data_IF_446289997561
#
_entry.id   IF_446289997561
#
_cell.length_a   1.000
_cell.length_b   1.000
_cell.length_c   1.000
_cell.angle_alpha   90.00
_cell.angle_beta   90.00
_cell.angle_gamma   90.00
#
_symmetry.space_group_name_H-M   'P 1'
#
loop_
_entity.id
_entity.type
_entity.pdbx_description
1 polymer ?
#
# COMPACT_ATOMS: atom_id res chain seq x y z
N UNK A 1 27.45 -18.85 1.15
CA UNK A 1 27.34 -17.99 0.10
C UNK A 1 28.20 -16.90 -0.29
N UNK A 2 29.12 -16.92 -1.32
CA UNK A 2 29.86 -15.58 -1.70
C UNK A 2 29.40 -14.46 -1.95
N UNK A 3 29.93 -13.28 -0.88
CA UNK A 3 29.55 -12.10 -1.10
C UNK A 3 28.86 -11.53 -2.49
N UNK A 4 27.80 -11.07 -3.03
CA UNK A 4 27.61 -10.57 -4.29
C UNK A 4 28.66 -9.46 -5.01
N UNK A 5 29.12 -9.65 -6.01
CA UNK A 5 30.14 -8.78 -6.88
C UNK A 5 29.74 -7.38 -6.35
N UNK A 6 30.62 -6.72 -5.68
CA UNK A 6 29.68 -5.26 -5.49
C UNK A 6 30.10 -4.34 -6.26
N UNK A 7 29.46 -4.73 -7.42
CA UNK A 7 28.71 -4.32 -8.99
C UNK A 7 27.91 -2.68 -8.66
N UNK A 8 28.23 -1.76 -8.97
CA UNK A 8 26.72 -0.48 -9.19
C UNK A 8 26.11 -1.17 -10.03
N UNK A 9 24.75 -1.02 -9.62
CA UNK A 9 23.35 -1.56 -9.86
C UNK A 9 22.84 -0.27 -10.97
N UNK A 10 22.82 -0.64 -12.49
CA UNK A 10 22.51 0.68 -13.21
C UNK A 10 21.27 -0.30 -14.22
N UNK A 11 20.16 1.14 -14.33
CA UNK A 11 19.07 0.78 -15.19
C UNK A 11 19.57 0.89 -16.54
N UNK A 12 19.42 0.14 -17.45
CA UNK A 12 19.46 0.24 -18.98
C UNK A 12 18.51 0.79 -19.56
N UNK A 13 16.99 0.22 -18.96
CA UNK A 13 15.72 0.42 -19.99
C UNK A 13 14.39 0.41 -18.90
N UNK A 14 13.58 1.04 -19.24
CA UNK A 14 12.81 0.97 -18.57
C UNK A 14 11.49 1.36 -19.16
N UNK A 15 10.33 0.72 -19.12
CA UNK A 15 8.35 0.35 -20.08
C UNK A 15 7.62 0.66 -19.31
N UNK A 16 7.00 1.20 -19.58
CA UNK A 16 5.83 0.98 -19.48
C UNK A 16 4.54 0.34 -20.01
N UNK A 17 3.68 -0.44 -19.83
CA UNK A 17 2.28 -0.92 -20.19
C UNK A 17 0.99 -0.91 -19.75
N UNK A 18 -0.07 -0.68 -20.43
CA UNK A 18 -0.99 0.12 -19.48
C UNK A 18 -2.18 -0.62 -19.66
N UNK A 19 -3.22 -0.75 -19.09
CA UNK A 19 -4.49 -1.61 -18.99
C UNK A 19 -5.62 -0.87 -18.38
N UNK A 20 -6.91 -0.46 -18.92
CA UNK A 20 -7.88 -0.23 -18.50
C UNK A 20 -8.49 -1.07 -17.99
N UNK A 21 -9.43 -0.91 -16.40
CA UNK A 21 -10.11 -1.99 -15.64
C UNK A 21 -11.48 -1.25 -15.88
N UNK A 22 -12.39 -1.98 -15.86
CA UNK A 22 -13.70 -1.61 -15.06
C UNK A 22 -13.85 -1.96 -13.80
N UNK A 23 -14.64 -1.27 -12.75
CA UNK A 23 -14.99 -1.57 -11.42
C UNK A 23 -16.31 -2.02 -11.06
N UNK A 24 -16.68 -3.26 -10.68
CA UNK A 24 -18.02 -3.53 -11.09
C UNK A 24 -18.25 -4.43 -9.53
N UNK A 25 -19.29 -4.20 -8.68
CA UNK A 25 -20.01 -2.79 -8.45
C UNK A 25 -18.60 -1.43 -8.36
N UNK A 26 -18.83 -0.26 -8.25
CA UNK A 26 -17.86 0.82 -8.48
C UNK A 26 -17.60 0.84 -6.68
N UNK A 27 -16.31 1.38 -6.69
CA UNK A 27 -16.07 1.78 -5.34
C UNK A 27 -16.38 3.27 -4.82
N UNK A 28 -17.45 3.19 -3.74
CA UNK A 28 -17.80 4.25 -3.51
C UNK A 28 -16.62 4.77 -2.40
N UNK A 29 -15.70 5.83 -2.02
CA UNK A 29 -15.24 6.59 -1.29
C UNK A 29 -15.20 7.92 -1.03
N UNK A 30 -15.22 8.55 0.40
CA UNK A 30 -15.05 10.20 0.72
C UNK A 30 -15.08 11.09 -0.27
N UNK A 31 -14.21 10.71 -1.21
CA UNK A 31 -13.33 11.67 -2.36
C UNK A 31 -14.15 11.60 -3.61
N UNK A 32 -15.56 10.60 -3.77
CA UNK A 32 -15.85 10.10 -4.81
C UNK A 32 -15.94 8.55 -5.30
N UNK A 33 -16.29 8.78 -6.29
CA UNK A 33 -16.99 7.02 -6.98
C UNK A 33 -15.72 6.68 -7.95
N UNK A 34 -14.96 5.21 -7.88
CA UNK A 34 -13.95 5.23 -8.45
C UNK A 34 -14.52 3.82 -9.44
N UNK A 35 -14.98 3.76 -10.75
CA UNK A 35 -15.43 2.99 -11.67
C UNK A 35 -14.82 2.48 -13.16
N UNK A 36 -13.71 2.93 -13.26
CA UNK A 36 -13.01 2.82 -14.10
C UNK A 36 -11.56 3.20 -13.15
N UNK A 37 -10.30 2.32 -13.89
CA UNK A 37 -9.03 2.52 -13.20
C UNK A 37 -7.84 1.89 -14.07
N UNK A 38 -6.50 2.84 -14.27
CA UNK A 38 -5.71 2.43 -15.12
C UNK A 38 -4.71 1.21 -14.24
N UNK A 39 -4.28 0.53 -15.00
CA UNK A 39 -2.92 -0.60 -14.33
C UNK A 39 -1.86 0.19 -14.82
N UNK A 40 -0.78 0.38 -14.35
CA UNK A 40 0.49 0.72 -14.67
C UNK A 40 1.15 -0.50 -14.41
N UNK A 41 2.18 -1.35 -15.79
CA UNK A 41 2.65 -2.29 -15.60
C UNK A 41 4.33 -1.44 -16.00
N UNK A 42 4.98 -1.97 -14.91
CA UNK A 42 6.83 -1.15 -15.54
C UNK A 42 7.50 -2.93 -15.61
N UNK A 43 8.42 -2.61 -17.04
CA UNK A 43 9.34 -3.42 -16.87
C UNK A 43 10.64 -3.05 -16.83
N UNK A 44 11.57 -3.11 -16.16
CA UNK A 44 12.67 -2.50 -16.17
C UNK A 44 13.85 -3.95 -16.02
N UNK A 45 14.81 -3.24 -16.74
CA UNK A 45 16.20 -4.26 -17.37
C UNK A 45 17.83 -3.50 -16.67
N UNK A 46 17.97 -3.98 -15.40
CA UNK A 46 18.58 -4.07 -14.62
C UNK A 46 20.09 -4.45 -14.93
N UNK A 47 21.29 -3.97 -14.61
CA UNK A 47 22.50 -4.95 -14.54
C UNK A 47 23.56 -4.62 -13.28
N UNK A 48 24.69 -5.37 -12.89
CA UNK A 48 25.42 -5.15 -11.89
C UNK A 48 26.65 -4.91 -12.90
N UNK A 49 27.16 -4.84 -13.88
CA UNK A 49 27.80 -4.60 -14.68
C UNK A 49 28.29 -6.33 -15.52
N UNK A 50 27.80 -7.10 -14.91
CA UNK A 50 28.48 -8.79 -15.18
C UNK A 50 27.32 -9.47 -15.59
N UNK A 51 25.99 -9.36 -14.76
CA UNK A 51 24.70 -10.19 -14.95
C UNK A 51 23.61 -8.78 -15.17
N UNK A 52 22.62 -8.78 -16.17
CA UNK A 52 20.95 -8.41 -16.52
C UNK A 52 20.57 -9.04 -15.96
N UNK A 53 19.03 -8.51 -15.85
CA UNK A 53 17.99 -9.30 -15.10
C UNK A 53 16.79 -8.30 -15.47
N UNK A 54 15.52 -8.59 -16.13
CA UNK A 54 14.34 -7.92 -16.13
C UNK A 54 14.00 -8.04 -14.97
N UNK A 55 12.81 -6.83 -14.31
CA UNK A 55 12.23 -6.76 -13.63
C UNK A 55 10.90 -5.99 -13.66
N UNK A 56 10.02 -6.26 -12.94
CA UNK A 56 8.25 -5.75 -13.08
C UNK A 56 7.36 -5.69 -11.63
N UNK A 57 7.18 -4.66 -11.88
CA UNK A 57 6.34 -3.45 -10.50
C UNK A 57 5.01 -3.31 -11.73
N UNK A 58 4.02 -3.74 -10.82
CA UNK A 58 2.69 -3.09 -11.10
C UNK A 58 1.78 -2.07 -9.99
N UNK A 59 1.18 -0.98 -10.21
CA UNK A 59 0.21 -0.17 -9.33
C UNK A 59 -0.91 0.44 -10.37
N UNK A 60 -2.11 0.48 -9.42
CA UNK A 60 -3.14 1.12 -10.17
C UNK A 60 -3.29 2.63 -9.80
N UNK A 61 -3.02 3.11 -11.47
CA UNK A 61 -3.16 4.68 -11.10
C UNK A 61 -4.77 5.64 -10.61
N UNK A 62 -4.98 5.30 -9.66
CA UNK A 62 -6.09 5.37 -9.04
C UNK A 62 -6.00 7.40 -8.88
N UNK A 63 -6.89 7.89 -9.24
CA UNK A 63 -7.15 9.53 -9.76
C UNK A 63 -7.55 10.00 -8.93
N UNK A 64 -8.99 8.79 -8.17
CA UNK A 64 -10.19 9.46 -7.84
C UNK A 64 -9.18 9.84 -6.18
N UNK A 65 -8.42 9.11 -6.06
CA UNK A 65 -7.59 9.03 -4.39
C UNK A 65 -5.89 9.89 -4.10
N UNK A 66 -5.45 9.31 -5.23
CA UNK A 66 -4.07 10.25 -5.32
C UNK A 66 -4.38 11.48 -6.00
N UNK A 67 -5.53 11.80 -6.68
CA UNK A 67 -5.31 13.19 -7.38
C UNK A 67 -7.15 13.69 -6.80
N UNK A 68 -7.29 13.51 -6.34
CA UNK A 68 -8.92 14.15 -5.76
C UNK A 68 -9.01 15.75 -6.30
N UNK A 69 -8.46 16.63 -6.63
CA UNK A 69 -8.66 18.08 -6.55
C UNK A 69 -9.03 18.37 -8.10
N UNK A 70 -9.95 19.07 -8.13
CA UNK A 70 -10.58 19.45 -9.57
C UNK A 70 -9.03 20.18 -10.33
N UNK A 71 -9.07 19.14 -11.93
CA UNK A 71 -7.86 20.13 -12.69
C UNK A 71 -8.78 20.04 -14.38
N UNK A 72 -8.31 21.62 -14.72
CA UNK A 72 -8.55 21.17 -16.44
C UNK A 72 -7.88 20.07 -17.32
N UNK A 73 -7.11 19.22 -16.69
CA UNK A 73 -6.34 17.90 -17.54
C UNK A 73 -7.03 16.50 -17.02
N UNK A 74 -6.98 15.61 -18.80
CA UNK A 74 -7.29 14.32 -18.28
C UNK A 74 -6.27 13.99 -17.41
N UNK A 75 -6.56 13.61 -16.28
CA UNK A 75 -5.87 12.95 -14.70
C UNK A 75 -5.31 11.43 -15.43
N UNK A 76 -6.01 10.69 -16.26
CA UNK A 76 -5.39 9.59 -16.32
C UNK A 76 -4.65 9.63 -17.48
N UNK A 77 -4.32 10.16 -18.63
CA UNK A 77 -3.15 10.55 -19.35
C UNK A 77 -2.22 11.66 -19.25
N UNK A 78 -2.38 12.63 -17.71
CA UNK A 78 -1.27 12.85 -17.13
C UNK A 78 -0.48 12.12 -16.12
N UNK A 79 -0.96 10.95 -15.73
CA UNK A 79 -0.29 10.12 -14.62
C UNK A 79 0.51 9.17 -15.56
N UNK A 80 -0.20 8.68 -16.95
CA UNK A 80 0.24 7.70 -17.90
C UNK A 80 1.99 8.42 -18.48
N UNK A 81 1.77 9.31 -18.44
CA UNK A 81 2.44 10.06 -19.18
C UNK A 81 4.06 10.64 -18.29
N UNK A 82 3.28 10.95 -17.11
CA UNK A 82 4.23 10.85 -15.54
C UNK A 82 5.21 9.87 -15.38
N UNK A 83 4.61 8.07 -15.30
CA UNK A 83 5.03 7.05 -15.67
C UNK A 83 6.38 6.72 -16.70
N UNK A 84 5.39 7.25 -17.85
CA UNK A 84 6.80 7.50 -19.26
C UNK A 84 7.70 8.20 -19.22
N UNK A 85 7.49 9.06 -18.27
CA UNK A 85 8.73 10.60 -18.03
C UNK A 85 9.41 9.73 -17.28
N UNK A 86 9.03 9.49 -16.01
CA UNK A 86 10.12 8.95 -15.37
C UNK A 86 11.04 7.59 -15.62
N UNK A 87 10.49 6.96 -16.45
CA UNK A 87 11.33 5.64 -16.62
C UNK A 87 12.45 6.24 -17.79
N UNK A 88 12.17 6.88 -18.59
CA UNK A 88 13.34 7.68 -19.89
C UNK A 88 14.02 8.02 -18.74
N UNK A 89 13.82 9.34 -17.85
CA UNK A 89 15.13 9.77 -17.31
C UNK A 89 15.72 8.97 -16.12
N UNK A 90 15.24 8.06 -15.55
CA UNK A 90 15.94 6.92 -15.11
C UNK A 90 16.74 6.64 -15.26
N UNK A 91 16.92 5.60 -16.33
CA UNK A 91 17.61 5.44 -17.37
C UNK A 91 18.55 6.15 -17.41
N UNK A 92 18.88 7.23 -18.14
CA UNK A 92 20.10 8.03 -18.06
C UNK A 92 21.00 8.68 -16.71
N UNK A 93 20.62 8.01 -15.50
CA UNK A 93 20.84 8.46 -14.27
C UNK A 93 21.84 7.55 -13.94
N UNK A 94 23.25 7.76 -13.50
CA UNK A 94 24.36 7.34 -12.98
C UNK A 94 23.89 5.91 -12.09
N UNK A 95 24.36 4.83 -11.87
CA UNK A 95 24.65 3.75 -11.55
C UNK A 95 24.59 4.07 -9.57
N UNK A 96 24.31 3.28 -8.77
CA UNK A 96 24.51 3.31 -8.06
C UNK A 96 24.67 2.20 -7.02
N UNK A 97 25.46 2.36 -5.94
CA UNK A 97 25.85 1.45 -4.84
C UNK A 97 25.16 0.54 -4.01
N UNK A 98 24.08 0.95 -4.42
CA UNK A 98 22.47 0.14 -3.30
C UNK A 98 21.52 0.30 -3.75
N UNK A 99 20.39 -0.74 -3.49
CA UNK A 99 19.02 -0.79 -3.92
C UNK A 99 18.05 0.38 -3.18
N UNK A 100 18.35 0.83 -2.00
CA UNK A 100 17.83 2.34 -1.39
C UNK A 100 18.54 3.36 -2.03
N UNK A 101 19.78 3.94 -2.58
CA UNK A 101 19.72 4.20 -3.66
C UNK A 101 19.53 4.51 -5.01
N UNK A 102 19.23 3.60 -5.79
CA UNK A 102 18.06 3.52 -6.72
C UNK A 102 16.57 4.15 -6.56
N UNK A 103 15.92 3.66 -5.40
CA UNK A 103 14.46 3.94 -4.77
C UNK A 103 14.66 5.50 -4.72
N UNK A 104 15.96 6.15 -4.07
CA UNK A 104 16.44 7.66 -3.47
C UNK A 104 16.25 8.37 -5.26
N UNK A 105 16.85 7.84 -5.78
CA UNK A 105 16.94 8.31 -7.30
C UNK A 105 15.46 8.49 -8.00
N UNK A 106 14.68 7.78 -8.10
CA UNK A 106 13.45 7.61 -8.22
C UNK A 106 12.60 8.97 -7.27
N UNK A 107 12.08 8.51 -6.69
CA UNK A 107 11.55 9.62 -5.65
C UNK A 107 11.88 10.82 -6.34
N UNK A 108 13.14 11.55 -6.15
CA UNK A 108 14.14 12.36 -6.35
C UNK A 108 13.84 13.35 -7.73
N UNK A 109 13.54 12.11 -8.96
CA UNK A 109 13.44 12.46 -10.29
C UNK A 109 11.88 12.65 -9.91
N UNK A 110 11.03 12.01 -9.46
CA UNK A 110 9.61 12.19 -9.55
C UNK A 110 9.36 13.67 -8.70
N UNK A 111 9.72 14.28 -8.02
CA UNK A 111 9.63 15.72 -6.99
C UNK A 111 9.93 16.32 -8.40
N UNK A 112 11.53 16.34 -9.21
CA UNK A 112 12.24 17.51 -9.68
C UNK A 112 10.66 17.46 -11.21
N UNK A 113 10.59 16.41 -12.11
CA UNK A 113 9.65 16.54 -13.35
C UNK A 113 8.86 16.40 -13.02
N UNK A 114 7.81 16.53 -11.82
CA UNK A 114 6.00 15.98 -12.16
C UNK A 114 5.50 17.31 -10.68
N UNK A 115 6.15 18.54 -10.77
CA UNK A 115 5.99 19.42 -9.70
C UNK A 115 4.17 20.07 -9.66
N UNK A 116 4.14 20.00 -11.28
CA UNK A 116 2.30 20.01 -11.23
C UNK A 116 1.51 19.00 -10.94
N UNK A 117 2.23 17.86 -10.62
CA UNK A 117 1.29 16.96 -10.01
C UNK A 117 1.43 16.49 -8.66
N UNK A 118 0.44 16.41 -7.91
CA UNK A 118 0.32 16.48 -6.59
C UNK A 118 0.81 15.14 -5.97
N UNK A 119 1.88 15.36 -4.98
CA UNK A 119 3.23 14.36 -4.43
C UNK A 119 2.63 13.66 -4.39
N UNK A 120 0.85 12.77 -4.04
CA UNK A 120 0.79 11.21 -3.58
C UNK A 120 1.16 10.65 -5.32
N UNK A 121 0.22 11.21 -5.92
CA UNK A 121 0.02 11.29 -7.53
C UNK A 121 1.50 10.94 -7.85
N UNK A 122 2.52 11.72 -7.66
CA UNK A 122 3.90 11.35 -8.17
C UNK A 122 4.63 10.27 -7.57
N UNK A 123 3.85 9.59 -6.18
CA UNK A 123 4.29 8.34 -5.65
C UNK A 123 3.80 7.20 -5.94
N UNK A 124 2.29 7.88 -6.55
CA UNK A 124 1.95 6.05 -7.83
C UNK A 124 2.37 6.16 -9.22
N UNK A 125 2.61 7.41 -9.87
CA UNK A 125 3.15 7.15 -10.69
C UNK A 125 4.85 6.50 -11.00
N UNK A 126 5.19 6.86 -9.71
CA UNK A 126 6.76 6.06 -9.90
C UNK A 126 7.13 5.00 -9.27
N UNK A 127 5.42 4.20 -8.48
CA UNK A 127 5.91 3.38 -7.41
C UNK A 127 6.36 2.29 -8.55
N UNK A 128 5.28 1.62 -9.89
CA UNK A 128 5.88 0.67 -10.51
C UNK A 128 7.26 0.53 -11.31
N UNK A 129 7.93 1.47 -11.00
CA UNK A 129 9.17 1.55 -11.41
C UNK A 129 9.84 0.91 -10.35
N UNK A 130 9.92 1.48 -9.24
CA UNK A 130 10.46 1.15 -8.07
C UNK A 130 10.30 -0.42 -7.72
N UNK A 131 8.85 -0.90 -8.04
CA UNK A 131 8.80 -1.86 -7.58
C UNK A 131 9.42 -2.63 -8.57
N UNK A 132 9.26 -2.88 -9.74
CA UNK A 132 10.25 -3.43 -10.69
C UNK A 132 12.16 -3.30 -10.47
N UNK A 133 12.61 -2.40 -9.88
CA UNK A 133 14.22 -1.91 -9.67
C UNK A 133 14.31 -3.29 -8.86
N UNK A 134 12.80 -3.30 -7.67
CA UNK A 134 13.41 -4.23 -6.69
C UNK A 134 12.72 -5.68 -6.40
N UNK A 135 12.33 -5.95 -7.65
CA UNK A 135 12.37 -7.60 -8.69
C UNK A 135 13.31 -7.91 -9.53
N UNK A 136 13.63 -6.47 -10.11
CA UNK A 136 15.14 -6.99 -10.88
C UNK A 136 16.03 -7.40 -10.08
N UNK A 137 16.42 -6.41 -8.89
CA UNK A 137 17.59 -6.94 -7.94
C UNK A 137 17.70 -8.10 -7.13
N UNK A 138 16.30 -8.30 -6.85
CA UNK A 138 16.16 -9.53 -5.89
C UNK A 138 16.92 -10.94 -7.27
N UNK A 139 16.16 -10.77 -8.84
CA UNK A 139 16.77 -11.62 -9.45
C UNK A 139 18.13 -11.61 -9.82
N UNK A 140 18.90 -10.14 -9.76
CA UNK A 140 20.41 -10.12 -9.91
C UNK A 140 21.31 -11.06 -8.84
N UNK A 141 20.21 -10.87 -7.61
CA UNK A 141 21.14 -11.70 -6.42
C UNK A 141 20.71 -12.98 -6.09
N UNK A 142 20.16 -13.59 -6.96
CA UNK A 142 19.34 -15.09 -7.00
C UNK A 142 18.45 -15.37 -5.70
N UNK A 143 17.73 -13.89 -4.89
CA UNK A 143 16.82 -14.22 -3.60
C UNK A 143 16.02 -13.03 -3.96
N UNK A 144 14.86 -13.32 -3.17
CA UNK A 144 13.93 -12.65 -2.44
C UNK A 144 14.22 -10.97 -2.52
N UNK A 145 13.63 -9.85 -2.86
CA UNK A 145 14.13 -8.37 -2.99
C UNK A 145 14.21 -8.04 -1.21
N UNK A 146 13.02 -8.89 -0.41
CA UNK A 146 13.43 -8.75 1.02
C UNK A 146 14.85 -8.98 1.80
N UNK A 147 15.04 -10.54 0.78
CA UNK A 147 16.89 -10.37 1.47
C UNK A 147 17.93 -9.52 1.45
N UNK A 148 17.70 -8.47 0.46
CA UNK A 148 18.70 -7.67 0.08
C UNK A 148 19.29 -7.12 1.37
N UNK A 149 18.40 -6.59 1.91
CA UNK A 149 18.83 -5.80 3.53
C UNK A 149 19.74 -6.12 4.10
N UNK A 150 19.90 -7.24 4.26
CA UNK A 150 21.02 -8.23 4.89
C UNK A 150 22.27 -7.72 5.20
N UNK A 151 22.84 -6.86 3.48
CA UNK A 151 24.44 -6.27 4.03
C UNK A 151 24.58 -4.76 4.05
N UNK A 152 24.21 -4.14 5.24
CA UNK A 152 24.45 -2.95 4.97
C UNK A 152 25.68 -1.75 4.68
N UNK A 153 24.84 -1.32 3.33
CA UNK A 153 25.40 -0.34 2.85
C UNK A 153 24.96 1.18 3.57
N UNK A 154 26.23 2.36 2.90
CA UNK A 154 25.32 3.68 3.05
C UNK A 154 23.86 3.69 2.35
N UNK A 155 23.19 4.33 3.15
CA UNK A 155 21.85 5.00 2.26
C UNK A 155 21.89 6.54 2.15
N UNK A 156 21.16 7.17 1.20
CA UNK A 156 20.85 8.57 1.45
C UNK A 156 19.86 8.88 2.48
N UNK A 157 19.14 7.30 2.75
CA UNK A 157 18.26 7.47 4.36
C UNK A 157 18.41 7.48 5.25
N UNK A 158 20.13 7.33 5.86
CA UNK A 158 20.49 6.90 6.97
C UNK A 158 20.16 7.95 7.86
N UNK A 159 20.24 9.52 7.57
CA UNK A 159 19.58 10.21 8.38
C UNK A 159 18.37 10.20 9.48
N UNK A 160 17.47 9.35 8.77
CA UNK A 160 16.19 9.08 9.31
C UNK A 160 15.96 8.19 10.19
N UNK A 161 17.25 7.46 10.00
CA UNK A 161 17.51 6.17 10.90
C UNK A 161 18.73 6.52 11.97
N UNK A 162 18.84 7.37 12.64
CA UNK A 162 19.73 7.78 13.98
C UNK A 162 20.21 6.40 14.95
N UNK A 163 21.63 6.01 14.41
CA UNK A 163 21.63 4.73 15.17
C UNK A 163 22.35 3.34 14.67
N UNK A 164 21.49 2.94 13.45
CA UNK A 164 20.93 2.14 12.93
C UNK A 164 20.74 1.48 11.37
N UNK A 165 20.93 3.04 10.60
CA UNK A 165 20.70 3.50 8.88
C UNK A 165 19.38 2.54 8.80
N UNK A 166 19.39 2.92 7.32
CA UNK A 166 18.12 2.62 6.61
C UNK A 166 17.81 1.39 6.21
N UNK A 167 18.55 0.46 6.17
CA UNK A 167 19.08 -0.86 5.43
C UNK A 167 19.01 -1.67 6.95
N UNK A 168 19.85 -1.28 7.78
CA UNK A 168 19.26 -2.32 8.96
C UNK A 168 17.91 -1.78 9.62
N UNK A 169 17.34 -0.75 9.37
CA UNK A 169 15.92 -0.92 10.39
C UNK A 169 14.78 -1.66 9.49
N UNK A 170 14.97 -1.92 8.19
CA UNK A 170 14.54 -2.75 7.01
C UNK A 170 14.84 -3.97 7.54
N UNK A 171 16.43 -4.23 7.88
CA UNK A 171 16.82 -5.56 8.15
C UNK A 171 16.16 -6.32 9.23
N UNK A 172 15.93 -5.53 10.35
CA UNK A 172 15.52 -5.83 12.06
C UNK A 172 13.88 -5.84 11.89
N UNK A 173 13.30 -5.10 10.82
CA UNK A 173 11.87 -4.94 11.24
C UNK A 173 11.30 -6.46 10.06
N UNK A 174 11.78 -6.91 9.01
CA UNK A 174 11.63 -8.37 8.19
C UNK A 174 11.76 -9.37 8.93
N UNK A 175 10.70 -10.29 8.83
CA UNK A 175 10.95 -11.87 9.38
C UNK A 175 10.70 -12.80 8.51
N UNK A 176 10.73 -14.09 8.62
CA UNK A 176 10.60 -15.29 6.87
C UNK A 176 9.33 -15.11 7.15
N UNK A 177 9.39 -14.91 5.96
CA UNK A 177 6.91 -15.08 5.10
C UNK A 177 6.25 -15.68 5.75
N UNK A 178 5.38 -15.49 6.11
CA UNK A 178 4.66 -16.46 6.60
C UNK A 178 3.59 -16.79 5.02
N UNK A 179 3.13 -18.24 5.44
CA UNK A 179 2.28 -19.20 4.71
C UNK A 179 0.77 -18.56 4.15
N UNK A 180 0.47 -17.72 5.21
CA UNK A 180 -0.98 -17.09 5.17
C UNK A 180 -1.23 -15.58 5.72
N UNK A 181 -1.88 -14.54 5.14
CA UNK A 181 -2.33 -13.55 6.01
C UNK A 181 -3.72 -13.52 5.86
N UNK A 182 -4.31 -12.79 7.27
CA UNK A 182 -5.67 -12.79 7.29
C UNK A 182 -6.08 -11.96 6.51
N UNK A 183 -7.29 -11.76 5.77
CA UNK A 183 -7.70 -11.18 4.62
C UNK A 183 -9.00 -10.18 5.34
N UNK A 184 -8.41 -8.62 4.62
CA UNK A 184 -9.63 -7.63 5.42
C UNK A 184 -10.60 -7.36 4.34
N UNK A 185 -11.49 -7.34 4.61
CA UNK A 185 -12.83 -6.91 3.72
C UNK A 185 -13.43 -5.40 3.66
N UNK A 186 -12.68 -4.38 2.47
CA UNK A 186 -13.21 -2.91 2.03
C UNK A 186 -15.09 -2.52 2.33
N UNK A 187 -15.48 -1.97 2.79
CA UNK A 187 -16.76 -1.39 3.23
C UNK A 187 -16.89 0.00 2.59
N UNK A 188 -16.99 0.07 1.75
CA UNK A 188 -17.62 1.42 1.08
C UNK A 188 -18.59 1.97 1.98
N UNK A 189 -18.77 3.32 1.72
CA UNK A 189 -19.84 4.65 1.99
C UNK A 189 -21.24 3.90 1.97
N UNK A 190 -21.76 3.45 0.78
CA UNK A 190 -22.57 2.70 0.04
C UNK A 190 -23.18 1.15 0.30
N UNK A 191 -22.06 0.05 0.59
CA UNK A 191 -22.32 -0.77 1.06
C UNK A 191 -23.23 -1.15 2.10
N UNK A 192 -23.56 -2.27 1.25
CA UNK A 192 -25.52 -2.44 2.42
C UNK A 192 -25.06 -3.53 3.53
N UNK A 193 -25.25 -3.47 4.69
CA UNK A 193 -25.21 -4.52 5.50
C UNK A 193 -25.57 -6.08 5.27
N UNK A 194 -26.57 -6.39 3.97
CA UNK A 194 -26.48 -7.72 3.37
C UNK A 194 -25.36 -8.34 2.79
N UNK A 195 -24.71 -7.37 1.76
CA UNK A 195 -24.22 -7.69 1.35
C UNK A 195 -22.43 -7.97 2.32
N UNK A 196 -22.29 -7.12 3.22
CA UNK A 196 -21.31 -7.39 3.97
C UNK A 196 -21.50 -8.71 4.60
N UNK A 197 -22.65 -9.10 5.31
CA UNK A 197 -22.94 -10.52 5.92
C UNK A 197 -22.55 -11.37 5.02
N UNK A 198 -22.79 -11.25 3.61
CA UNK A 198 -23.31 -12.63 2.47
C UNK A 198 -21.76 -12.69 2.19
N UNK A 199 -20.99 -11.71 1.74
CA UNK A 199 -19.75 -11.86 1.44
C UNK A 199 -18.43 -12.20 2.93
N UNK A 200 -18.42 -11.86 3.78
CA UNK A 200 -18.24 -12.40 5.38
C UNK A 200 -18.32 -13.82 5.48
N UNK A 201 -19.54 -14.10 5.23
CA UNK A 201 -19.93 -15.58 5.45
C UNK A 201 -19.53 -16.08 4.24
N UNK A 202 -19.41 -16.26 3.32
CA UNK A 202 -19.35 -16.77 1.88
C UNK A 202 -17.35 -17.00 2.21
N UNK A 203 -16.68 -15.97 2.70
CA UNK A 203 -15.03 -16.12 2.75
C UNK A 203 -14.94 -16.34 3.92
N UNK A 204 -15.80 -16.47 4.95
CA UNK A 204 -15.09 -16.48 6.93
C UNK A 204 -14.40 -15.26 7.32
N UNK A 205 -14.64 -13.88 6.48
CA UNK A 205 -14.00 -12.53 7.32
C UNK A 205 -14.51 -12.02 8.28
N UNK A 206 -13.67 -11.91 9.01
CA UNK A 206 -13.74 -11.03 10.35
C UNK A 206 -12.96 -9.83 10.49
N UNK A 207 -12.27 -9.09 9.51
CA UNK A 207 -11.35 -8.11 9.37
C UNK A 207 -12.26 -7.32 8.54
N UNK A 208 -12.90 -6.20 9.33
CA UNK A 208 -13.30 -5.00 8.27
C UNK A 208 -12.67 -3.61 7.91
N UNK A 209 -12.44 -3.01 7.21
CA UNK A 209 -12.34 -1.62 6.82
C UNK A 209 -13.32 -0.41 6.51
N UNK A 210 -13.79 -0.21 7.44
CA UNK A 210 -15.37 0.24 6.94
C UNK A 210 -14.85 2.49 6.76
N UNK A 211 -15.30 2.33 5.12
CA UNK A 211 -15.00 3.75 4.91
C UNK A 211 -16.33 4.83 6.27
N UNK A 212 -15.60 5.91 6.28
CA UNK A 212 -16.35 6.57 7.19
C UNK A 212 -16.34 8.01 6.32
N UNK A 213 -16.86 9.30 7.17
CA UNK A 213 -16.63 10.91 5.97
C UNK A 213 -17.65 10.64 5.34
N UNK A 214 -18.92 10.33 5.52
CA UNK A 214 -20.01 11.12 4.33
C UNK A 214 -20.64 12.48 4.46
N UNK A 215 -19.73 13.20 5.77
CA UNK A 215 -20.46 14.54 5.89
C UNK A 215 -21.46 14.38 6.94
N UNK A 216 -21.81 13.44 7.33
CA UNK A 216 -22.99 13.40 8.51
C UNK A 216 -22.59 12.46 9.43
N UNK A 217 -21.79 12.67 11.13
CA UNK A 217 -21.53 11.90 11.78
C UNK A 217 -22.27 10.70 12.08
N UNK A 218 -23.84 11.50 12.71
CA UNK A 218 -24.85 10.53 12.76
C UNK A 218 -24.99 9.52 11.64
N UNK A 219 -24.76 9.56 10.63
CA UNK A 219 -25.24 9.16 9.32
C UNK A 219 -23.81 7.81 9.48
N UNK A 220 -22.66 8.11 9.44
CA UNK A 220 -21.02 7.10 9.53
C UNK A 220 -21.12 6.45 10.92
N UNK A 221 -21.99 6.93 11.79
CA UNK A 221 -21.88 6.07 13.42
C UNK A 221 -23.29 4.80 12.85
N UNK A 222 -24.00 5.48 12.25
CA UNK A 222 -25.42 3.85 12.02
C UNK A 222 -24.80 3.13 11.11
N UNK A 223 -24.10 4.00 10.03
CA UNK A 223 -23.41 2.79 8.79
C UNK A 223 -22.17 1.75 9.82
N UNK A 224 -21.86 1.81 10.59
CA UNK A 224 -20.62 1.35 11.31
C UNK A 224 -21.25 0.25 12.25
N UNK A 225 -22.38 0.71 12.82
CA UNK A 225 -23.17 -0.21 13.65
C UNK A 225 -23.95 -1.19 12.88
N UNK A 226 -24.78 -0.53 11.58
CA UNK A 226 -25.45 -1.64 10.73
C UNK A 226 -24.60 -2.55 10.18
N UNK A 227 -23.46 -2.50 9.81
CA UNK A 227 -22.58 -3.14 8.94
C UNK A 227 -21.40 -4.03 10.25
N UNK A 228 -21.16 -4.26 11.23
CA UNK A 228 -20.78 -4.63 12.41
C UNK A 228 -21.77 -6.21 13.03
N UNK A 229 -23.04 -5.09 12.67
CA UNK A 229 -24.06 -6.31 13.10
C UNK A 229 -24.66 -7.10 12.64
N UNK A 230 -24.04 -6.64 11.26
CA UNK A 230 -24.57 -8.01 9.99
C UNK A 230 -23.30 -9.06 9.84
N UNK A 231 -22.53 -9.02 10.75
CA UNK A 231 -21.05 -9.88 10.06
C UNK A 231 -21.54 -11.00 11.09
N UNK A 232 -21.24 -12.22 10.79
CA UNK A 232 -21.84 -13.54 11.58
C UNK A 232 -20.20 -13.74 12.59
N UNK A 233 -20.38 -13.50 13.89
CA UNK A 233 -19.52 -13.72 14.70
C UNK A 233 -19.81 -14.69 15.88
N UNK A 234 -19.25 -15.51 15.10
CA UNK A 234 -19.75 -17.07 15.99
C UNK A 234 -19.25 -16.81 17.77
N UNK A 235 -17.78 -16.26 17.73
CA UNK A 235 -16.83 -16.09 18.84
C UNK A 235 -17.14 -14.44 19.09
N UNK A 236 -18.22 -13.88 18.61
CA UNK A 236 -18.06 -12.09 19.25
C UNK A 236 -17.16 -11.89 19.03
N UNK A 237 -16.19 -12.05 18.00
CA UNK A 237 -14.89 -11.32 17.70
C UNK A 237 -14.80 -10.72 16.19
N UNK A 238 -14.63 -9.18 16.11
CA UNK A 238 -14.76 -8.49 14.74
C UNK A 238 -13.45 -7.44 15.14
N UNK A 239 -12.48 -7.61 14.31
CA UNK A 239 -11.57 -6.36 13.65
C UNK A 239 -12.19 -5.38 12.92
N UNK A 240 -11.98 -4.37 13.29
CA UNK A 240 -12.45 -2.60 12.80
C UNK A 240 -11.15 -1.73 12.50
N UNK A 241 -10.95 -1.54 11.07
CA UNK A 241 -10.73 -0.37 11.34
C UNK A 241 -11.40 0.70 10.66
N UNK A 242 -11.40 1.76 10.57
CA UNK A 242 -12.36 3.00 10.24
C UNK A 242 -11.24 3.75 9.39
N UNK A 243 -11.70 4.19 7.96
CA UNK A 243 -11.21 4.59 7.37
C UNK A 243 -12.13 6.06 6.68
N UNK A 244 -11.57 7.61 6.90
CA UNK A 244 -11.99 8.77 6.79
C UNK A 244 -11.71 9.22 5.62
N UNK A 245 -10.39 8.80 5.07
CA UNK A 245 -10.02 9.29 4.02
C UNK A 245 -9.42 10.82 4.18
N UNK A 246 -9.25 11.03 5.52
CA UNK A 246 -9.04 12.49 5.55
C UNK A 246 -9.99 13.83 5.62
N UNK A 247 -11.53 12.75 6.08
CA UNK A 247 -13.04 13.82 6.17
C UNK A 247 -13.09 14.17 7.05
N UNK A 248 -12.68 13.99 8.11
CA UNK A 248 -12.59 15.04 9.55
C UNK A 248 -11.52 16.22 9.74
N UNK A 249 -12.54 17.27 9.65
CA UNK A 249 -11.43 18.47 9.57
C UNK A 249 -10.07 18.40 11.15
N UNK A 250 -10.92 18.14 11.85
CA UNK A 250 -9.98 18.64 13.37
C UNK A 250 -10.23 17.27 14.18
N UNK A 251 -9.46 17.09 15.22
CA UNK A 251 -9.51 16.29 16.35
C UNK A 251 -10.69 15.91 17.31
N UNK A 252 -11.57 17.21 17.44
CA UNK A 252 -12.46 17.43 18.16
C UNK A 252 -13.79 16.77 17.41
N UNK A 253 -13.74 16.80 15.60
CA UNK A 253 -14.86 15.73 15.27
C UNK A 253 -14.87 14.48 15.36
N UNK A 254 -13.41 13.61 15.25
CA UNK A 254 -13.32 12.21 15.13
C UNK A 254 -13.61 11.87 16.77
N UNK A 255 -13.42 12.78 17.63
CA UNK A 255 -13.60 12.40 19.03
C UNK A 255 -15.49 12.71 19.16
N UNK A 256 -16.11 13.56 18.56
CA UNK A 256 -17.43 13.47 18.84
C UNK A 256 -17.82 12.03 18.14
N UNK A 257 -17.50 11.94 16.83
CA UNK A 257 -17.74 10.71 16.37
C UNK A 257 -17.45 9.26 17.00
N UNK A 258 -16.43 9.37 17.90
CA UNK A 258 -16.14 8.26 18.97
C UNK A 258 -17.16 8.29 20.02
N UNK A 259 -17.29 9.14 20.63
CA UNK A 259 -18.05 9.69 21.44
C UNK A 259 -19.61 8.71 21.53
N UNK A 260 -20.28 9.38 20.33
CA UNK A 260 -21.58 8.59 19.77
C UNK A 260 -21.21 7.55 19.70
N UNK A 261 -20.16 6.71 18.95
CA UNK A 261 -19.95 5.13 18.46
C UNK A 261 -20.53 4.76 19.67
N UNK A 262 -19.38 4.90 20.95
CA UNK A 262 -19.55 4.49 22.37
C UNK A 262 -20.43 4.35 22.82
N UNK A 263 -21.11 6.13 22.87
CA UNK A 263 -22.72 6.02 23.57
C UNK A 263 -23.92 4.80 22.66
N UNK A 264 -23.71 4.58 21.52
CA UNK A 264 -24.98 3.74 20.55
C UNK A 264 -24.77 2.42 20.93
N UNK A 265 -23.18 2.17 20.54
CA UNK A 265 -22.71 0.93 20.58
C UNK A 265 -21.32 0.30 21.08
N UNK A 266 -21.40 0.17 22.54
CA UNK A 266 -20.25 0.17 23.14
C UNK A 266 -19.57 -1.26 22.78
N UNK A 267 -20.07 -2.05 22.41
CA UNK A 267 -19.76 -3.57 22.08
C UNK A 267 -19.14 -3.40 20.36
N UNK A 268 -19.71 -2.54 19.51
CA UNK A 268 -19.09 -1.93 18.28
C UNK A 268 -17.84 -1.27 18.61
N UNK A 269 -17.74 -0.40 19.37
CA UNK A 269 -16.63 0.46 19.74
C UNK A 269 -15.69 -0.14 19.98
N UNK A 270 -15.44 -1.44 20.70
CA UNK A 270 -14.34 -1.77 21.25
C UNK A 270 -13.81 -2.37 20.78
N UNK A 271 -14.36 -2.91 19.16
CA UNK A 271 -13.71 -3.70 17.97
C UNK A 271 -12.67 -2.75 17.34
N UNK A 272 -13.15 -1.27 17.23
CA UNK A 272 -12.30 -0.81 16.55
C UNK A 272 -10.81 -0.45 16.80
N UNK A 273 -10.08 -1.21 15.81
CA UNK A 273 -8.64 -1.14 16.26
C UNK A 273 -7.53 -0.63 15.79
N UNK A 274 -7.85 0.44 15.06
CA UNK A 274 -7.38 1.86 13.68
C UNK A 274 -8.28 2.37 13.41
N UNK A 275 -7.43 3.74 13.61
CA UNK A 275 -8.39 4.82 12.73
C UNK A 275 -7.29 5.15 11.38
N UNK A 276 -7.59 5.04 10.15
CA UNK A 276 -6.91 5.85 8.64
C UNK A 276 -7.04 6.54 8.65
N UNK A 277 -6.46 7.68 8.35
CA UNK A 277 -6.18 9.31 7.93
C UNK A 277 -7.35 9.71 8.07
N UNK A 278 -7.59 10.35 9.54
CA UNK A 278 -9.05 10.96 10.04
C UNK A 278 -8.75 12.34 9.14
N UNK A 279 -7.95 12.63 9.44
CA UNK A 279 -7.31 14.24 8.61
C UNK A 279 -6.10 14.28 7.67
N UNK A 280 -6.66 15.09 6.74
CA UNK A 280 -5.35 15.77 5.55
C UNK A 280 -4.61 16.61 6.33
N UNK A 281 -4.77 17.04 7.32
CA UNK A 281 -3.81 18.24 7.73
C UNK A 281 -3.60 18.15 9.21
N UNK A 282 -2.97 17.39 10.27
CA UNK A 282 -3.19 16.93 11.72
C UNK A 282 -2.41 18.53 11.90
N UNK A 283 -3.15 18.83 12.86
CA UNK A 283 -2.68 20.25 13.62
C UNK A 283 -2.03 19.69 14.91
N UNK A 284 -0.72 20.41 14.49
CA UNK A 284 -0.15 20.28 16.47
C UNK A 284 -0.78 20.87 17.32
N UNK A 285 -1.61 21.90 17.16
CA UNK A 285 -2.34 22.74 17.95
C UNK A 285 -3.40 22.09 18.66
N UNK A 286 -3.53 20.59 17.99
CA UNK A 286 -4.67 19.69 18.31
C UNK A 286 -4.19 18.16 19.01
N UNK A 287 -2.64 18.26 18.95
CA UNK A 287 -1.45 17.19 19.26
C UNK A 287 -2.48 16.19 20.57
N UNK A 288 -2.68 17.24 21.94
CA UNK A 288 -3.05 16.35 23.13
C UNK A 288 -4.15 15.38 22.57
N UNK A 289 -5.36 16.23 21.96
CA UNK A 289 -6.45 15.51 22.00
C UNK A 289 -6.10 14.21 21.26
N UNK A 290 -5.17 14.62 19.77
CA UNK A 290 -4.85 13.77 18.90
C UNK A 290 -4.21 12.51 19.70
N UNK A 291 -3.28 12.75 20.75
CA UNK A 291 -2.52 11.67 21.36
C UNK A 291 -3.75 11.05 22.39
N UNK A 292 -4.54 11.34 22.88
CA UNK A 292 -5.75 10.84 23.57
C UNK A 292 -5.78 9.70 22.94
N UNK A 293 -6.37 10.38 21.66
CA UNK A 293 -7.28 9.58 20.55
C UNK A 293 -6.03 8.24 20.25
N UNK A 294 -5.36 8.38 20.27
CA UNK A 294 -4.12 7.53 19.20
C UNK A 294 -3.99 6.59 20.71
N UNK A 295 -3.99 6.82 21.63
CA UNK A 295 -2.94 5.96 23.07
C UNK A 295 -4.85 4.87 23.12
N UNK A 296 -5.86 4.97 22.47
CA UNK A 296 -7.24 4.10 22.32
C UNK A 296 -7.27 3.30 21.72
N UNK A 297 -7.63 4.38 20.50
CA UNK A 297 -7.47 4.01 19.15
C UNK A 297 -5.79 4.17 17.98
N UNK A 298 -5.11 3.55 17.47
CA UNK A 298 -4.33 4.27 16.75
C UNK A 298 -4.97 4.70 15.50
N UNK A 299 -4.14 5.64 14.96
CA UNK A 299 -4.07 6.60 14.21
C UNK A 299 -3.07 6.40 13.04
N UNK A 300 -3.98 5.92 11.94
CA UNK A 300 -3.02 5.70 10.81
C UNK A 300 -2.50 7.10 9.80
N UNK A 301 -1.24 7.22 9.35
CA UNK A 301 -1.25 7.51 8.16
C UNK A 301 -1.16 6.73 6.80
N UNK A 302 -1.99 7.40 6.11
CA UNK A 302 -1.86 7.11 4.78
C UNK A 302 -1.87 8.30 3.14
N UNK A 303 -2.94 8.81 3.22
CA UNK A 303 -2.88 9.63 2.27
C UNK A 303 -1.49 10.70 2.35
N UNK A 304 -1.83 11.10 3.19
CA UNK A 304 -0.45 12.37 3.82
C UNK A 304 0.79 11.39 3.51
N UNK A 305 1.24 10.68 3.40
CA UNK A 305 2.41 9.39 3.08
C UNK A 305 2.91 9.61 1.96
N UNK A 306 3.95 10.82 1.95
CA UNK A 306 4.56 11.01 0.66
C UNK A 306 6.22 10.73 0.30
N UNK A 307 6.41 11.24 1.83
CA UNK A 307 8.06 11.35 2.24
C UNK A 307 8.15 10.75 3.82
N UNK A 308 9.46 10.18 4.05
CA UNK A 308 9.74 9.92 5.27
C UNK A 308 9.55 11.24 6.69
N UNK A 309 9.42 12.19 5.99
CA UNK A 309 9.10 13.72 6.53
C UNK A 309 7.65 13.85 7.38
N UNK A 310 6.49 13.54 6.29
CA UNK A 310 5.69 13.12 6.68
C UNK A 310 4.58 12.04 8.03
N UNK A 311 5.59 11.55 7.64
CA UNK A 311 5.35 10.53 8.88
C UNK A 311 5.51 11.12 10.36
N UNK A 312 7.38 11.95 10.08
CA UNK A 312 7.63 12.61 11.09
C UNK A 312 6.60 13.61 11.76
N UNK A 313 6.41 14.19 10.94
CA UNK A 313 5.22 15.41 11.18
C UNK A 313 4.20 14.93 11.97
N UNK A 314 3.42 13.83 11.29
CA UNK A 314 1.87 12.98 11.80
C UNK A 314 2.51 12.31 13.43
N UNK A 315 3.48 12.04 13.92
CA UNK A 315 4.17 11.78 14.76
C UNK A 315 4.52 12.89 15.90
N UNK A 316 4.57 13.83 15.37
CA UNK A 316 4.86 15.58 16.68
C UNK A 316 3.31 15.96 16.84
N UNK A 317 2.18 15.42 15.59
CA UNK A 317 1.38 15.43 15.87
C UNK A 317 -0.05 14.70 16.89
N UNK A 318 1.08 13.96 17.52
CA UNK A 318 0.48 12.49 18.35
C UNK A 318 -0.01 11.26 17.51
N UNK A 319 0.18 11.46 15.81
CA UNK A 319 -0.25 10.23 15.50
C UNK A 319 0.85 9.02 15.38
N UNK A 320 -0.01 7.72 15.51
CA UNK A 320 1.14 6.36 15.99
C UNK A 320 1.09 4.91 15.25
N UNK A 321 0.67 5.24 13.92
CA UNK A 321 0.15 3.99 12.91
C UNK A 321 0.56 4.27 11.62
N UNK A 322 0.93 3.82 10.64
CA UNK A 322 1.12 3.70 9.49
C UNK A 322 0.55 2.60 8.43
N UNK A 323 -0.23 3.40 7.18
CA UNK A 323 -1.07 2.71 6.10
C UNK A 323 0.05 2.01 5.11
N UNK A 324 0.88 0.95 5.26
CA UNK A 324 1.97 0.55 4.09
C UNK A 324 1.50 0.18 3.40
N UNK A 325 1.59 0.68 1.93
CA UNK A 325 1.41 0.45 0.84
C UNK A 325 2.14 0.14 -0.35
N UNK A 326 2.16 -0.89 -1.56
CA UNK A 326 3.13 -0.82 -2.51
C UNK A 326 3.00 -0.12 -3.53
N UNK A 327 1.39 0.98 -3.56
CA UNK A 327 1.55 1.62 -4.71
C UNK A 327 2.23 3.14 -4.06
N UNK A 328 2.88 3.71 -2.71
CA UNK A 328 4.21 4.66 -2.93
C UNK A 328 5.71 3.95 -3.83
N UNK A 329 5.67 2.46 -3.99
CA UNK A 329 7.05 1.98 -4.12
C UNK A 329 7.40 1.66 -3.22
N UNK A 330 7.60 0.34 -3.64
CA UNK A 330 8.37 -1.23 -1.91
C UNK A 330 9.63 0.20 -1.54
N UNK A 331 9.95 0.47 -1.65
CA UNK A 331 11.21 1.91 -1.07
C UNK A 331 10.77 2.49 0.05
N UNK A 332 9.62 3.56 -0.27
CA UNK A 332 8.83 4.15 0.76
C UNK A 332 8.01 2.86 1.65
N UNK A 333 7.46 1.96 1.04
CA UNK A 333 7.16 0.90 2.23
C UNK A 333 7.55 0.19 2.88
N UNK A 334 8.63 0.10 2.90
CA UNK A 334 10.03 -0.58 3.85
C UNK A 334 10.21 0.61 4.88
N UNK A 335 10.71 1.48 4.16
CA UNK A 335 11.17 2.79 5.19
C UNK A 335 10.43 3.12 6.18
N UNK A 336 9.18 3.02 5.85
CA UNK A 336 7.58 3.74 6.40
C UNK A 336 7.56 2.70 7.42
N UNK A 337 7.55 1.60 7.14
CA UNK A 337 7.70 0.37 7.91
C UNK A 337 8.84 0.31 9.14
N UNK A 338 9.65 0.28 8.54
CA UNK A 338 10.68 0.24 9.21
C UNK A 338 11.10 1.15 10.81
N UNK A 339 10.91 2.41 10.41
CA UNK A 339 10.62 4.20 10.72
C UNK A 339 9.21 3.27 11.92
N UNK A 340 7.98 3.16 11.68
CA UNK A 340 6.74 2.74 12.24
C UNK A 340 7.46 2.07 13.53
N UNK A 341 7.95 0.21 13.04
CA UNK A 341 8.55 -0.62 13.63
C UNK A 341 9.14 -0.33 14.66
N UNK A 342 10.34 0.49 14.68
CA UNK A 342 11.20 0.89 15.52
C UNK A 342 10.75 1.78 16.67
N UNK A 343 9.15 2.39 16.40
CA UNK A 343 8.67 3.58 17.53
C UNK A 343 7.78 2.78 18.04
N UNK A 344 7.29 1.45 18.05
CA UNK A 344 6.60 0.56 18.29
C UNK A 344 5.14 1.37 17.95
N UNK A 345 4.83 1.92 16.57
CA UNK A 345 3.51 2.18 15.58
C UNK A 345 3.10 0.76 14.96
N UNK A 346 1.73 1.29 15.01
CA UNK A 346 0.81 0.26 14.14
C UNK A 346 1.02 0.16 13.43
N UNK A 347 1.97 -0.54 12.30
CA UNK A 347 1.81 -0.78 11.19
C UNK A 347 0.47 -2.11 10.49
N UNK A 348 -0.11 -1.40 9.24
CA UNK A 348 -1.24 -2.12 8.61
C UNK A 348 -0.92 -2.36 7.07
N UNK A 349 -1.16 -3.05 6.36
CA UNK A 349 -0.83 -3.51 5.06
C UNK A 349 -1.81 -3.22 4.54
N UNK A 350 -1.90 -2.57 3.36
CA UNK A 350 -3.34 -2.24 2.43
C UNK A 350 -2.97 -2.40 1.01
N UNK A 351 -4.01 -2.17 0.18
CA UNK A 351 -3.67 -1.77 -1.36
C UNK A 351 -4.82 -0.88 -1.72
N UNK A 352 -5.16 -0.51 -3.27
CA UNK A 352 -5.75 0.15 -3.99
C UNK A 352 -6.65 -0.63 -4.52
N UNK A 353 -7.43 -1.49 -4.43
CA UNK A 353 -8.30 -2.47 -5.16
C UNK A 353 -7.22 -3.40 -6.50
N UNK A 354 -6.18 -3.46 -5.99
CA UNK A 354 -4.93 -4.10 -7.26
C UNK A 354 -5.10 -5.18 -7.83
N UNK A 355 -5.46 -5.51 -8.74
CA UNK A 355 -5.08 -6.87 -9.45
C UNK A 355 -3.50 -7.13 -9.67
N UNK A 356 -4.34 -8.84 -9.89
CA UNK A 356 -2.75 -9.44 -10.53
C UNK A 356 -1.62 -9.80 -9.46
N UNK A 357 -1.01 -8.76 -10.30
CA UNK A 357 1.18 -9.06 -9.12
C UNK A 357 1.05 -8.11 -8.40
N UNK A 358 -0.18 -7.07 -8.27
CA UNK A 358 -0.21 -5.45 -7.44
C UNK A 358 -1.09 -6.34 -6.01
N UNK A 359 -1.77 -7.03 -6.14
CA UNK A 359 -1.91 -7.52 -5.26
C UNK A 359 -1.19 -8.51 -4.26
N UNK A 360 -0.70 -9.22 -5.15
CA UNK A 360 0.63 -10.54 -4.76
C UNK A 360 1.34 -9.43 -4.07
N UNK A 361 2.03 -8.50 -4.78
CA UNK A 361 2.90 -7.64 -3.70
C UNK A 361 2.43 -7.02 -2.13
N UNK A 362 1.29 -6.64 -2.33
CA UNK A 362 0.10 -6.18 -1.01
C UNK A 362 0.43 -7.16 0.22
N UNK A 363 0.34 -8.42 -0.71
CA UNK A 363 0.05 -10.16 0.31
C UNK A 363 1.67 -10.04 0.55
N UNK A 364 2.85 -9.96 0.10
CA UNK A 364 4.27 -10.35 0.12
C UNK A 364 4.56 -9.28 1.20
N UNK A 365 4.49 -8.08 0.91
CA UNK A 365 4.58 -6.95 1.98
C UNK A 365 4.20 -7.03 3.67
N UNK A 366 2.69 -7.93 3.84
CA UNK A 366 2.45 -8.16 5.14
C UNK A 366 2.63 -9.30 5.33
N UNK A 367 3.22 -10.79 4.66
CA UNK A 367 3.84 -11.40 5.03
C UNK A 367 5.09 -11.17 6.10
N UNK A 368 6.05 -10.16 5.45
CA UNK A 368 7.11 -9.97 5.80
C UNK A 368 7.43 -8.74 6.92
N UNK A 369 6.50 -8.21 7.12
CA UNK A 369 6.58 -6.81 8.32
C UNK A 369 6.02 -7.34 9.43
N UNK A 370 7.31 -7.29 10.75
CA UNK A 370 6.79 -7.79 11.93
C UNK A 370 5.47 -6.97 12.60
N UNK A 371 4.70 -7.32 13.02
CA UNK A 371 3.62 -7.10 13.84
C UNK A 371 2.35 -7.23 12.89
N UNK A 372 2.54 -7.20 11.98
CA UNK A 372 1.54 -7.58 10.56
C UNK A 372 0.80 -8.59 10.53
N UNK A 373 -0.48 -8.75 10.70
CA UNK A 373 -1.06 -10.14 10.55
C UNK A 373 -1.99 -10.14 9.28
N UNK A 374 -2.30 -9.18 9.05
CA UNK A 374 -3.50 -8.67 8.05
C UNK A 374 -3.36 -7.99 6.64
N UNK A 375 -3.69 -8.35 5.12
CA UNK A 375 -3.76 -7.56 4.37
C UNK A 375 -5.05 -7.16 3.73
N UNK A 376 -5.23 -5.81 3.55
CA UNK A 376 -5.99 -5.67 2.80
C UNK A 376 -6.13 -5.87 1.34
N UNK A 377 -6.72 -6.86 0.48
CA UNK A 377 -6.55 -6.94 -1.25
C UNK A 377 -8.37 -7.45 -1.21
N UNK A 378 -8.87 -5.99 -2.14
CA UNK A 378 -9.68 -5.70 -2.38
C UNK A 378 -9.93 -6.40 -3.84
N UNK A 379 -9.19 -6.05 -4.69
CA UNK A 379 -9.57 -6.79 -6.22
C UNK A 379 -10.46 -7.79 -6.03
N UNK A 380 -10.82 -9.05 -5.67
CA UNK A 380 -11.58 -9.82 -5.62
C UNK A 380 -13.39 -9.13 -5.26
N UNK A 381 -13.22 -7.81 -4.87
CA UNK A 381 -14.69 -7.44 -4.37
C UNK A 381 -14.97 -7.05 -5.51
N UNK A 382 -14.47 -6.13 -6.37
CA UNK A 382 -14.63 -4.83 -6.81
C UNK A 382 -14.24 -5.30 -8.61
N UNK A 383 -13.01 -6.46 -9.28
CA UNK A 383 -12.60 -6.64 -10.14
C UNK A 383 -12.09 -7.97 -10.49
N UNK A 384 -13.25 -8.49 -11.24
CA UNK A 384 -13.06 -10.31 -11.57
C UNK A 384 -11.94 -10.38 -12.36
N UNK A 385 -11.95 -9.37 -13.09
CA UNK A 385 -10.95 -9.76 -14.23
C UNK A 385 -9.41 -9.80 -13.18
N UNK A 386 -9.11 -9.24 -12.65
CA UNK A 386 -7.76 -9.15 -11.11
C UNK A 386 -7.77 -10.09 -10.72
N UNK A 387 -8.42 -11.17 -10.97
CA UNK A 387 -7.88 -13.13 -10.04
C UNK A 387 -8.29 -13.90 -11.29
N UNK A 388 -8.99 -13.88 -11.73
CA UNK A 388 -9.28 -14.86 -12.90
C UNK A 388 -8.14 -15.28 -14.05
N UNK A 389 -7.44 -14.48 -14.18
CA UNK A 389 -6.28 -14.76 -15.01
C UNK A 389 -5.24 -15.09 -14.56
N UNK A 390 -5.38 -15.45 -13.32
CA UNK A 390 -4.53 -15.40 -12.34
C UNK A 390 -3.90 -17.14 -12.81
N UNK A 391 -2.50 -17.92 -12.47
CA UNK A 391 -2.31 -18.98 -12.56
C UNK A 391 -3.05 -19.64 -11.37
N UNK A 392 -3.32 -20.88 -11.33
CA UNK A 392 -4.44 -21.50 -10.43
C UNK A 392 -3.98 -21.49 -8.93
N UNK A 393 -2.37 -21.55 -9.13
CA UNK A 393 -1.47 -21.34 -7.87
C UNK A 393 -1.54 -19.82 -6.74
N UNK A 394 -1.87 -19.61 -7.58
CA UNK A 394 -2.03 -17.43 -7.18
C UNK A 394 -3.06 -17.27 -6.79
N UNK A 395 -4.49 -17.51 -7.20
CA UNK A 395 -5.87 -16.99 -7.00
C UNK A 395 -5.79 -17.04 -5.73
N UNK A 396 -5.40 -17.98 -4.29
CA UNK A 396 -5.52 -17.84 -3.40
C UNK A 396 -5.03 -16.26 -2.59
N UNK A 397 -3.89 -15.76 -3.59
CA UNK A 397 -3.20 -14.46 -3.33
C UNK A 397 -4.15 -13.38 -3.21
N UNK A 398 -5.35 -13.40 -3.83
CA UNK A 398 -6.29 -12.38 -3.64
C UNK A 398 -7.42 -12.90 -3.09
N UNK A 399 -8.03 -13.80 -3.55
CA UNK A 399 -9.39 -14.53 -3.67
C UNK A 399 -9.33 -15.23 -1.70
N UNK A 400 -10.07 -14.61 -1.39
CA UNK A 400 -9.58 -15.42 0.33
C UNK A 400 -10.32 -16.92 0.66
N UNK A 401 -9.73 -17.37 1.20
CA UNK A 401 -10.21 -18.89 1.49
C UNK A 401 -9.99 -18.63 3.01
N UNK A 402 -11.21 -19.48 3.53
CA UNK A 402 -11.45 -19.51 5.15
C UNK A 402 -10.73 -18.55 5.79
N UNK A 403 -11.14 -16.88 5.09
CA UNK A 403 -10.42 -15.57 6.08
C UNK A 403 -9.48 -15.44 5.48
N UNK A 404 -8.32 -15.91 4.93
CA UNK A 404 -7.30 -15.68 4.69
C UNK A 404 -6.65 -15.69 3.08
N UNK A 405 -5.60 -14.92 2.75
CA UNK A 405 -4.81 -14.98 1.98
C UNK A 405 -3.54 -15.93 2.02
N UNK A 406 -3.51 -16.67 0.84
CA UNK A 406 -2.18 -17.37 0.31
C UNK A 406 -1.07 -16.35 0.46
N UNK A 407 0.26 -17.11 1.10
CA UNK A 407 1.58 -15.81 0.60
C UNK A 407 2.01 -16.79 -0.52
N UNK A 408 2.18 -16.66 -2.35
CA UNK A 408 3.08 -17.10 -2.96
C UNK A 408 4.69 -17.68 -2.40
N UNK A 409 5.24 -18.64 -2.92
CA UNK A 409 6.64 -18.65 -2.69
C UNK A 409 7.50 -17.93 -3.94
N UNK A 410 8.11 -16.71 -3.50
CA UNK A 410 9.22 -16.06 -4.22
C UNK A 410 10.09 -16.23 -4.15
N UNK A 411 11.13 -17.44 -4.65
CA UNK A 411 12.95 -17.12 -4.08
C UNK A 411 13.47 -15.88 -4.67
N UNK A 412 12.87 -15.54 -5.88
CA UNK A 412 13.59 -14.70 -6.54
C UNK A 412 12.78 -13.40 -6.96
N UNK A 413 13.32 -12.07 -6.71
CA UNK A 413 13.00 -10.60 -6.67
C UNK A 413 11.13 -10.58 -6.04
N UNK A 414 10.36 -10.51 -6.66
CA UNK A 414 9.07 -9.75 -6.32
C UNK A 414 8.26 -10.73 -6.74
N UNK A 415 8.22 -10.72 -7.87
CA UNK A 415 7.22 -11.70 -8.82
C UNK A 415 7.32 -13.68 -8.73
N UNK A 416 6.44 -13.88 -8.30
CA UNK A 416 6.16 -15.35 -8.42
C UNK A 416 6.70 -16.00 -10.12
N UNK A 417 7.52 -16.82 -10.28
CA UNK A 417 8.19 -17.66 -11.33
C UNK A 417 7.02 -18.02 -12.30
N UNK A 418 5.80 -18.20 -11.89
CA UNK A 418 5.01 -18.77 -12.82
C UNK A 418 4.70 -17.60 -13.61
N UNK A 419 4.57 -16.42 -13.01
CA UNK A 419 3.16 -15.25 -13.23
C UNK A 419 4.61 -14.59 -14.74
N UNK A 420 5.87 -14.47 -14.54
CA UNK A 420 6.60 -13.75 -15.09
C UNK A 420 6.67 -14.07 -16.96
N UNK A 421 6.30 -15.12 -17.51
CA UNK A 421 6.08 -15.59 -18.42
C UNK A 421 4.75 -14.63 -19.12
N UNK A 422 3.78 -14.38 -18.03
CA UNK A 422 2.47 -13.66 -18.38
C UNK A 422 2.54 -12.05 -18.44
N UNK A 423 3.64 -11.52 -17.36
CA UNK A 423 4.08 -10.33 -17.66
C UNK A 423 5.33 -9.75 -19.27
N UNK A 424 5.72 -10.98 -19.49
CA UNK A 424 6.84 -10.87 -20.54
C UNK A 424 6.02 -10.35 -21.83
N UNK A 425 5.16 -11.37 -22.06
CA UNK A 425 3.71 -11.70 -23.13
C UNK A 425 3.29 -10.11 -22.95
N UNK A 426 3.23 -9.45 -22.20
CA UNK A 426 2.46 -8.22 -22.51
C UNK A 426 3.27 -7.17 -22.99
N UNK A 427 4.50 -7.22 -22.87
CA UNK A 427 5.55 -6.12 -23.29
C UNK A 427 5.96 -7.01 -24.56
N UNK A 428 5.92 -7.75 -25.10
CA UNK A 428 6.20 -8.41 -26.78
C UNK A 428 5.05 -8.07 -27.38
N UNK A 429 3.60 -8.13 -27.20
CA UNK A 429 2.48 -7.48 -27.77
C UNK A 429 2.02 -6.12 -27.93
N UNK A 430 3.05 -5.50 -27.30
CA UNK A 430 2.83 -3.68 -26.99
C UNK A 430 3.88 -3.14 -27.85
#
# INVERSE_FOLDING_TARGET
>A
MPAPDNGLLRILDAKFVFQQHELSPPLVIGKGTIDTITEATCQVTLTNGTITRQGFGTVLLSQVWCWPEAADTDKDLALRKACETIAHRVAQQQPSDSLLGLGHTVISLSDELLESIPPLARRVCCAPLDNAIHDAAGCLAGCSSFELFTHHGTSPFDATFPGFGAASAIDSMLHPPKTFVDAQMVVGIKTTPEHVRDYCTSHNIRRLKIKIGSGDIESDVSHVIAVCKAVPAADGYIDITLDANGCYESANKLSEFLAMLRQAAPDVAVCVSAIEQPSMSPDSADRQLWSQIAADTPLLVDETFTQLDDIKHASTCGWNGLAIKSCRGQTLALLGAAWGHARGWKNTVMDLTSPNIAAIHTVLLASRISGVTTAEVNAAQFLRSGYENLPDGLQGCILPIDGVLSVPDVTEGLVPTEYRPVLIRQFEDN
#
